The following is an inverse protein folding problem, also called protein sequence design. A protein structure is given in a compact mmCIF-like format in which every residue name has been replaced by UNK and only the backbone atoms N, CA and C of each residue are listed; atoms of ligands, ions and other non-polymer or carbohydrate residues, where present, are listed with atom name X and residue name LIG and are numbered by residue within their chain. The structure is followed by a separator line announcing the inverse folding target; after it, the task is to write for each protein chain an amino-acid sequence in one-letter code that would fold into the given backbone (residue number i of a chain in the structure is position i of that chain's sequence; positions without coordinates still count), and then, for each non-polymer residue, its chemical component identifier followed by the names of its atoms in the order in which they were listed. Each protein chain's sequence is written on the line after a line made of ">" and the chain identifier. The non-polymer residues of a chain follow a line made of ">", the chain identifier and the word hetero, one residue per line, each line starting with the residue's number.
data_IF_553718953506
#
_entry.id   IF_553718953506
#
_cell.length_a   1.000
_cell.length_b   1.000
_cell.length_c   1.000
_cell.angle_alpha   90.00
_cell.angle_beta   90.00
_cell.angle_gamma   90.00
#
_symmetry.space_group_name_H-M   'P 1'
#
loop_
_entity.id
_entity.type
_entity.pdbx_description
1 polymer ?
#
# COMPACT_ATOMS: atom_id res chain seq x y z
N UNK A 1 -23.54 -15.27 18.99
CA UNK A 1 -22.36 -14.53 19.72
C UNK A 1 -20.87 -14.61 18.58
N UNK A 2 -20.87 -13.46 18.32
CA UNK A 2 -19.28 -12.93 17.61
C UNK A 2 -18.69 -12.09 18.50
N UNK A 3 -17.87 -12.58 18.78
CA UNK A 3 -16.77 -12.23 20.13
C UNK A 3 -16.04 -11.39 19.39
N UNK A 4 -15.42 -9.79 19.89
CA UNK A 4 -15.82 -8.63 19.34
C UNK A 4 -14.04 -8.53 19.72
N UNK A 5 -13.13 -8.82 18.64
CA UNK A 5 -11.70 -8.96 18.78
C UNK A 5 -11.21 -7.24 19.56
N UNK A 6 -10.74 -7.36 20.97
CA UNK A 6 -10.23 -5.89 21.47
C UNK A 6 -9.21 -5.76 20.62
N UNK A 7 -9.54 -4.10 20.09
CA UNK A 7 -8.59 -2.96 19.55
C UNK A 7 -7.57 -3.55 20.38
N UNK A 8 -5.97 -4.11 20.36
CA UNK A 8 -5.38 -4.11 20.85
C UNK A 8 -4.80 -2.80 20.16
N UNK A 9 -4.09 -1.75 21.02
CA UNK A 9 -3.33 -0.48 20.54
C UNK A 9 -2.92 -0.77 19.39
N UNK A 10 -2.72 -0.71 18.12
CA UNK A 10 -2.22 -0.86 16.78
C UNK A 10 -1.09 -0.18 16.78
N UNK A 11 0.07 -0.03 17.40
CA UNK A 11 1.00 0.78 17.39
C UNK A 11 1.18 1.67 15.88
N UNK A 12 1.07 3.12 15.64
CA UNK A 12 1.47 3.82 14.97
C UNK A 12 2.61 3.59 13.83
N UNK A 13 3.18 3.53 12.70
CA UNK A 13 4.13 3.11 11.64
C UNK A 13 4.90 4.65 12.27
N UNK A 14 6.48 4.01 12.53
CA UNK A 14 7.43 5.04 12.29
C UNK A 14 8.01 5.14 11.35
N UNK A 15 7.67 6.32 10.22
CA UNK A 15 8.23 6.05 8.93
C UNK A 15 9.02 7.85 9.00
N UNK A 16 10.09 7.36 8.24
CA UNK A 16 11.26 8.25 8.03
C UNK A 16 11.31 8.64 6.78
N UNK A 17 10.59 9.52 6.22
CA UNK A 17 10.57 10.29 4.68
C UNK A 17 11.59 11.05 4.32
N UNK A 18 12.26 10.16 2.79
CA UNK A 18 13.58 11.30 2.52
C UNK A 18 12.95 12.17 1.31
N UNK A 19 12.91 12.96 1.29
CA UNK A 19 12.87 14.10 0.39
C UNK A 19 14.35 14.57 -0.18
N UNK A 20 14.18 15.20 -1.59
CA UNK A 20 15.57 15.65 -2.48
C UNK A 20 14.70 17.23 -2.58
N UNK A 21 15.69 17.93 -1.88
CA UNK A 21 15.52 19.31 -1.59
C UNK A 21 16.54 20.52 -2.45
N UNK A 22 16.39 20.83 -3.46
CA UNK A 22 16.62 22.34 -3.93
C UNK A 22 17.48 23.56 -3.08
N UNK A 23 19.06 23.01 -2.70
CA UNK A 23 19.07 24.26 -1.58
C UNK A 23 19.59 25.15 -2.26
N UNK A 24 20.37 25.37 -3.50
CA UNK A 24 20.74 26.33 -4.47
C UNK A 24 20.13 25.82 -5.56
N UNK A 25 20.23 27.13 -6.58
CA UNK A 25 20.20 26.56 -8.35
C UNK A 25 20.72 25.52 -8.40
N UNK A 26 20.39 24.04 -8.92
CA UNK A 26 21.44 23.26 -8.99
C UNK A 26 21.59 22.18 -8.16
N UNK A 27 21.62 22.73 -7.15
CA UNK A 27 22.31 22.04 -5.77
C UNK A 27 21.38 21.12 -4.84
N UNK A 28 21.41 19.97 -4.90
CA UNK A 28 20.05 19.58 -4.30
C UNK A 28 20.92 18.72 -2.39
N UNK A 29 20.24 18.53 -1.32
CA UNK A 29 20.63 17.60 -0.33
C UNK A 29 19.21 16.76 -0.28
N UNK A 30 19.52 15.54 0.12
CA UNK A 30 18.70 14.59 1.00
C UNK A 30 18.39 15.54 2.58
N UNK A 31 16.98 15.78 2.69
CA UNK A 31 16.23 15.74 3.65
C UNK A 31 15.43 14.41 4.50
N UNK A 32 15.78 13.66 5.76
CA UNK A 32 14.76 13.34 6.22
C UNK A 32 14.16 13.52 7.29
N UNK A 33 12.93 12.76 7.54
CA UNK A 33 12.01 13.45 8.13
C UNK A 33 11.42 12.31 9.13
N UNK A 34 11.06 12.16 10.30
CA UNK A 34 10.23 11.03 11.03
C UNK A 34 8.77 11.56 10.64
N UNK A 35 7.81 11.04 10.83
CA UNK A 35 6.74 10.89 10.86
C UNK A 35 6.04 10.06 11.53
N UNK A 36 4.71 9.88 12.03
CA UNK A 36 4.11 8.55 12.64
C UNK A 36 2.49 8.85 12.05
N UNK A 37 2.35 7.49 11.34
CA UNK A 37 0.66 7.35 10.27
C UNK A 37 0.32 6.42 11.42
N UNK A 38 -0.94 7.12 11.80
CA UNK A 38 -1.75 5.42 12.34
C UNK A 38 -2.46 5.12 11.33
N UNK A 39 -2.44 3.64 11.60
CA UNK A 39 -2.82 2.63 10.99
C UNK A 39 -4.06 3.05 10.44
N UNK A 40 -5.33 3.32 11.36
CA UNK A 40 -6.75 3.53 10.88
C UNK A 40 -7.22 4.92 9.74
N UNK A 41 -5.99 5.49 9.87
CA UNK A 41 -5.58 6.58 8.42
C UNK A 41 -4.97 6.36 7.53
N UNK A 42 -4.40 5.30 7.11
CA UNK A 42 -3.42 4.87 6.56
C UNK A 42 -3.97 3.66 5.79
N UNK A 43 -3.63 4.02 4.26
CA UNK A 43 -3.99 2.63 3.46
C UNK A 43 -2.20 2.50 2.59
N UNK A 44 -2.36 1.11 1.98
CA UNK A 44 -1.44 0.39 1.05
C UNK A 44 -2.43 0.29 0.05
N UNK A 45 -1.51 1.10 -1.31
CA UNK A 45 -2.30 0.33 -2.66
C UNK A 45 -1.22 -0.03 -3.57
N UNK A 46 -1.33 -1.78 -4.05
CA UNK A 46 -0.44 -2.34 -4.77
C UNK A 46 -0.82 -2.24 -6.08
N UNK A 47 -0.09 -1.80 -7.16
CA UNK A 47 -0.95 -1.28 -8.15
C UNK A 47 0.27 -2.44 -8.79
N UNK A 48 -0.48 -3.21 -9.85
CA UNK A 48 0.15 -3.81 -11.40
C UNK A 48 1.30 -4.88 -9.82
N UNK A 49 1.45 -5.75 -9.01
CA UNK A 49 2.08 -6.51 -8.79
C UNK A 49 1.53 -8.16 -9.32
N UNK A 50 1.97 -8.07 -10.79
CA UNK A 50 1.96 -9.32 -11.45
C UNK A 50 2.97 -10.33 -11.15
N UNK A 51 2.30 -11.21 -11.61
CA UNK A 51 3.60 -12.83 -11.46
C UNK A 51 3.59 -12.71 -12.92
N UNK A 52 3.63 -12.29 -14.10
CA UNK A 52 3.71 -12.44 -14.95
C UNK A 52 3.99 -11.01 -15.64
N UNK A 53 4.63 -10.81 -16.77
CA UNK A 53 4.78 -9.66 -17.96
C UNK A 53 5.31 -9.87 -18.86
N UNK A 54 4.94 -8.90 -19.89
CA UNK A 54 5.25 -9.14 -21.26
C UNK A 54 7.20 -8.38 -21.24
N UNK A 55 7.50 -8.18 -20.08
CA UNK A 55 9.10 -8.10 -19.81
C UNK A 55 9.38 -9.24 -19.26
N UNK A 56 9.92 -10.03 -19.56
CA UNK A 56 11.39 -10.87 -18.77
C UNK A 56 11.83 -10.26 -17.22
N UNK A 57 12.66 -9.46 -17.74
CA UNK A 57 13.00 -8.72 -16.81
C UNK A 57 12.15 -8.09 -15.90
N UNK A 58 11.15 -7.41 -15.88
CA UNK A 58 10.03 -7.05 -14.99
C UNK A 58 9.74 -7.89 -14.01
N UNK A 59 9.46 -9.23 -14.77
CA UNK A 59 8.95 -10.64 -13.98
C UNK A 59 10.24 -10.76 -12.72
N UNK A 60 11.57 -11.19 -12.83
CA UNK A 60 12.65 -11.13 -12.39
C UNK A 60 12.54 -9.78 -11.15
N UNK A 61 12.75 -8.92 -12.04
CA UNK A 61 12.26 -7.59 -10.47
C UNK A 61 11.09 -7.71 -9.39
N UNK A 62 10.30 -8.20 -10.04
CA UNK A 62 8.84 -8.22 -9.23
C UNK A 62 9.10 -9.91 -8.40
N UNK A 63 9.45 -10.57 -8.84
CA UNK A 63 9.56 -11.87 -8.16
C UNK A 63 10.87 -11.53 -6.58
N UNK A 64 11.40 -10.53 -7.04
CA UNK A 64 12.81 -10.23 -6.06
C UNK A 64 12.13 -9.50 -5.11
N UNK A 65 11.00 -8.29 -5.00
CA UNK A 65 10.56 -7.45 -4.35
C UNK A 65 9.54 -8.07 -3.49
N UNK A 66 8.34 -9.14 -4.23
CA UNK A 66 7.27 -10.01 -3.70
C UNK A 66 7.72 -9.83 -1.95
N UNK A 67 8.55 -10.95 -1.40
CA UNK A 67 8.55 -11.55 -0.40
C UNK A 67 8.46 -10.33 0.59
N UNK A 68 9.47 -9.21 0.29
CA UNK A 68 9.77 -8.42 1.34
C UNK A 68 8.08 -7.50 1.21
N UNK A 69 7.65 -6.88 0.31
CA UNK A 69 6.62 -6.69 -0.31
C UNK A 69 5.35 -7.12 0.79
N UNK A 70 5.13 -8.37 0.42
CA UNK A 70 4.52 -9.53 1.79
C UNK A 70 4.68 -9.16 3.00
N UNK A 71 5.63 -9.48 3.56
CA UNK A 71 5.81 -9.16 5.04
C UNK A 71 5.70 -7.54 5.29
N UNK A 72 5.85 -6.77 4.63
CA UNK A 72 5.33 -5.02 4.74
C UNK A 72 3.39 -5.05 4.33
N UNK A 73 2.80 -5.92 3.65
CA UNK A 73 1.32 -5.89 3.28
C UNK A 73 0.60 -6.73 4.71
N UNK A 74 1.45 -8.18 5.33
CA UNK A 74 1.01 -8.59 6.41
C UNK A 74 1.17 -7.74 7.93
N UNK A 75 2.32 -6.88 7.42
CA UNK A 75 2.57 -6.09 9.15
C UNK A 75 1.05 -5.19 9.43
N UNK A 76 1.15 -4.30 7.83
CA UNK A 76 -0.25 -3.53 7.53
C UNK A 76 -1.01 -3.65 8.23
N UNK A 77 -1.65 -5.17 7.54
CA UNK A 77 -2.94 -5.81 7.70
C UNK A 77 -3.18 -5.83 9.09
N UNK A 78 -2.11 -6.85 10.19
CA UNK A 78 -2.03 -6.68 10.92
C UNK A 78 -2.02 -5.35 12.17
N UNK A 79 -1.76 -4.66 11.83
CA UNK A 79 -2.32 -3.19 12.76
C UNK A 79 -3.44 -2.02 12.24
N UNK A 80 -3.93 -3.13 11.26
CA UNK A 80 -5.09 -2.62 10.47
C UNK A 80 -5.22 -1.34 9.75
N UNK A 81 -4.14 -1.38 9.20
CA UNK A 81 -3.92 -0.12 7.67
C UNK A 81 -4.81 -0.64 6.72
N UNK A 82 -5.49 -0.09 5.98
CA UNK A 82 -6.21 -1.03 4.66
C UNK A 82 -5.12 -1.17 3.78
N UNK A 83 -5.68 -2.57 2.62
CA UNK A 83 -4.38 -2.61 2.15
C UNK A 83 -5.52 -2.83 0.55
N UNK A 84 -4.94 -2.20 -0.54
CA UNK A 84 -6.06 -2.11 -1.98
C UNK A 84 -5.12 -2.57 -2.69
N UNK A 85 -5.70 -3.60 -3.08
CA UNK A 85 -4.94 -3.74 -4.80
C UNK A 85 -5.87 -3.38 -5.97
N UNK A 86 -4.57 -2.95 -6.74
CA UNK A 86 -4.89 -2.10 -7.36
C UNK A 86 -4.15 -2.80 -9.15
N UNK A 87 -5.28 -3.67 -9.47
CA UNK A 87 -4.06 -4.47 -11.23
C UNK A 87 -5.18 -3.23 -11.87
N UNK A 88 -4.03 -3.53 -12.78
CA UNK A 88 -4.77 -2.69 -14.19
C UNK A 88 -5.21 -3.84 -15.42
N UNK A 89 -5.23 -4.70 -14.87
CA UNK A 89 -5.79 -6.16 -15.75
C UNK A 89 -6.52 -6.97 -15.42
N UNK A 90 -7.08 -7.98 -15.95
CA UNK A 90 -7.83 -9.38 -15.45
C UNK A 90 -8.87 -8.91 -14.05
N UNK A 91 -9.34 -8.07 -14.01
CA UNK A 91 -10.33 -7.45 -13.37
C UNK A 91 -11.62 -8.35 -12.88
N UNK A 92 -12.05 -9.08 -14.33
CA UNK A 92 -13.38 -10.01 -14.07
C UNK A 92 -12.92 -11.09 -13.42
N UNK A 93 -11.84 -11.51 -13.40
CA UNK A 93 -11.74 -12.74 -12.34
C UNK A 93 -11.85 -12.73 -10.85
N UNK A 94 -11.85 -11.00 -10.29
CA UNK A 94 -12.15 -10.62 -9.24
C UNK A 94 -13.93 -9.96 -8.85
N UNK A 95 -14.42 -10.34 -9.86
CA UNK A 95 -15.85 -9.50 -10.15
C UNK A 95 -16.77 -10.00 -8.93
N UNK A 96 -16.32 -10.97 -8.50
CA UNK A 96 -17.51 -11.46 -7.06
C UNK A 96 -16.65 -11.66 -5.98
N UNK A 97 -15.64 -10.88 -6.03
CA UNK A 97 -14.83 -11.01 -4.95
C UNK A 97 -14.97 -9.81 -4.12
N UNK A 98 -15.31 -9.95 -2.99
CA UNK A 98 -15.90 -9.40 -1.96
C UNK A 98 -15.14 -8.06 -1.73
N UNK A 99 -13.97 -8.11 -1.98
CA UNK A 99 -13.17 -6.53 -1.80
C UNK A 99 -13.25 -6.00 -2.97
N UNK A 100 -13.61 -6.88 -4.46
CA UNK A 100 -14.40 -5.53 -5.90
C UNK A 100 -15.55 -4.96 -5.68
N UNK A 101 -16.50 -6.37 -4.77
CA UNK A 101 -17.79 -5.05 -4.25
C UNK A 101 -17.32 -4.14 -3.60
N UNK A 102 -16.93 -4.56 -2.78
CA UNK A 102 -16.43 -3.06 -1.57
C UNK A 102 -15.88 -1.87 -2.37
N UNK A 103 -15.20 -1.68 -3.15
CA UNK A 103 -14.08 -1.39 -3.99
C UNK A 103 -15.40 -0.19 -4.95
N UNK A 104 -16.54 -1.27 -5.74
CA UNK A 104 -17.14 -0.90 -6.47
C UNK A 104 -18.48 -0.10 -5.81
N UNK A 105 -18.63 -0.49 -4.01
CA UNK A 105 -19.91 0.57 -3.20
C UNK A 105 -19.18 1.58 -3.20
N UNK A 106 -17.91 1.79 -2.95
CA UNK A 106 -17.27 2.95 -2.37
C UNK A 106 -17.82 4.40 -3.25
N UNK A 107 -18.12 5.60 -2.45
CA UNK A 107 -18.51 6.58 -2.41
C UNK A 107 -17.33 6.99 -3.59
N UNK A 108 -18.10 8.17 -4.45
CA UNK A 108 -17.17 8.86 -5.30
C UNK A 108 -16.26 9.69 -4.39
N UNK A 109 -15.20 9.99 -4.44
CA UNK A 109 -14.02 11.15 -3.80
C UNK A 109 -15.10 12.38 -4.70
N UNK A 110 -14.92 13.50 -3.43
CA UNK A 110 -14.84 14.29 -3.81
C UNK A 110 -13.84 15.01 -4.30
N UNK A 111 -14.17 15.77 -5.24
CA UNK A 111 -13.17 16.56 -6.43
C UNK A 111 -12.34 17.84 -5.14
N UNK A 112 -11.46 17.32 -4.29
CA UNK A 112 -10.60 18.14 -3.40
C UNK A 112 -9.36 19.13 -3.85
#
# INVERSE_FOLDING_TARGET
>A
MILGVAPGLARDFEMRLCKRVETEPGEFRMVEKAERWKPSETAVIVCDMWDLHHCKNAVERVGQMAPRMNELLNEARRRGALVVHAPSSCMEFYSDHPARKRAREAPRAGNV
#
